data_IF_040546694996
#
_entry.id   IF_040546694996
#
_cell.length_a   1.000
_cell.length_b   1.000
_cell.length_c   1.000
_cell.angle_alpha   90.00
_cell.angle_beta   90.00
_cell.angle_gamma   90.00
#
_symmetry.space_group_name_H-M   'P 1'
#
loop_
_entity.id
_entity.type
_entity.pdbx_description
1 polymer ?
#
# COMPACT_ATOMS: atom_id res chain seq x y z
N UNK A 1 38.78 39.81 12.16
CA UNK A 1 38.01 39.23 13.08
C UNK A 1 36.96 38.36 12.63
N UNK A 2 37.20 37.31 12.70
CA UNK A 2 35.91 36.72 11.66
C UNK A 2 34.38 36.70 12.57
N UNK A 3 33.68 36.29 12.04
CA UNK A 3 32.11 36.32 12.07
C UNK A 3 31.82 35.19 11.35
N UNK A 4 31.49 33.87 11.88
CA UNK A 4 30.67 33.20 11.90
C UNK A 4 29.33 32.77 12.57
N UNK A 5 29.01 33.27 11.65
CA UNK A 5 26.97 33.25 12.63
C UNK A 5 26.49 31.53 11.95
N UNK A 6 26.09 30.52 13.13
CA UNK A 6 25.91 29.28 13.39
C UNK A 6 24.55 29.09 12.39
N UNK A 7 24.63 28.08 11.63
CA UNK A 7 23.58 26.84 11.60
C UNK A 7 22.91 26.81 12.46
N UNK A 8 21.42 26.93 12.40
CA UNK A 8 20.55 26.47 13.28
C UNK A 8 20.24 25.40 12.74
N UNK A 9 20.73 23.91 13.63
CA UNK A 9 19.98 22.70 13.20
C UNK A 9 18.46 22.41 14.09
N UNK A 10 17.63 22.59 12.68
CA UNK A 10 16.19 22.13 12.86
C UNK A 10 16.57 20.64 13.23
N UNK A 11 16.81 20.04 14.09
CA UNK A 11 16.14 18.92 14.41
C UNK A 11 14.75 18.50 15.12
N UNK A 12 13.86 18.75 14.25
CA UNK A 12 12.45 18.72 14.94
C UNK A 12 11.67 17.08 14.89
N UNK A 13 12.36 16.66 16.23
CA UNK A 13 11.72 15.14 16.57
C UNK A 13 10.12 15.36 16.45
N UNK A 14 9.39 14.94 15.91
CA UNK A 14 7.45 14.91 15.79
C UNK A 14 7.55 13.94 16.36
N UNK A 15 7.05 12.93 17.09
CA UNK A 15 6.11 11.95 17.45
C UNK A 15 5.10 11.95 16.58
N UNK A 16 5.33 10.82 15.66
CA UNK A 16 4.44 10.17 14.95
C UNK A 16 3.36 11.00 13.50
N UNK A 17 4.44 11.77 12.77
CA UNK A 17 4.27 12.04 11.85
C UNK A 17 4.47 10.65 10.56
N UNK A 18 3.26 10.53 9.66
CA UNK A 18 3.56 9.54 8.17
C UNK A 18 4.23 10.36 7.61
N UNK A 19 5.57 10.68 8.02
CA UNK A 19 6.54 11.62 6.62
C UNK A 19 7.59 10.47 5.89
N UNK A 20 7.76 10.01 4.48
CA UNK A 20 8.52 9.80 4.19
C UNK A 20 10.04 10.56 3.92
N UNK A 21 11.35 9.76 4.49
CA UNK A 21 12.26 10.75 3.58
C UNK A 21 11.85 11.25 2.61
N UNK A 22 12.45 12.17 2.28
CA UNK A 22 12.79 12.95 0.91
C UNK A 22 13.86 11.81 0.01
N UNK A 23 14.24 11.09 0.75
CA UNK A 23 15.32 9.91 -0.41
C UNK A 23 14.42 9.33 -0.48
N UNK A 24 13.74 8.52 0.41
CA UNK A 24 12.64 6.79 0.20
C UNK A 24 11.93 7.85 -1.04
N UNK A 25 11.01 8.58 -0.87
CA UNK A 25 10.30 9.08 -1.82
C UNK A 25 10.55 9.37 -3.03
N UNK A 26 12.11 9.81 -3.58
CA UNK A 26 12.84 9.75 -4.69
C UNK A 26 13.44 8.50 -5.15
N UNK A 27 13.47 7.61 -4.30
CA UNK A 27 13.83 6.24 -4.28
C UNK A 27 12.33 5.33 -5.36
N UNK A 28 10.94 5.74 -4.70
CA UNK A 28 9.95 5.34 -5.30
C UNK A 28 9.59 5.35 -6.43
N UNK A 29 9.70 7.20 -6.72
CA UNK A 29 8.65 7.81 -7.26
C UNK A 29 9.48 8.04 -8.96
N UNK A 30 10.71 8.73 -8.87
CA UNK A 30 11.94 8.87 -10.00
C UNK A 30 12.02 7.23 -10.67
N UNK A 31 12.16 7.22 -11.81
CA UNK A 31 12.19 6.73 -12.97
C UNK A 31 13.45 5.75 -12.67
N UNK A 32 13.83 4.37 -12.26
CA UNK A 32 15.21 3.82 -12.15
C UNK A 32 14.66 2.41 -12.03
N UNK A 33 16.00 1.72 -12.80
CA UNK A 33 15.70 0.30 -13.59
C UNK A 33 17.11 -0.38 -12.59
N UNK A 34 16.50 -1.50 -11.56
CA UNK A 34 17.57 -2.53 -10.64
C UNK A 34 17.81 -3.65 -11.48
N UNK A 35 18.93 -4.06 -11.55
CA UNK A 35 19.22 -5.27 -12.46
C UNK A 35 19.92 -5.84 -11.64
N UNK A 36 20.00 -7.22 -11.62
CA UNK A 36 20.78 -8.29 -10.76
C UNK A 36 22.08 -8.15 -11.29
N UNK A 37 23.47 -8.39 -10.56
CA UNK A 37 24.55 -8.26 -11.22
C UNK A 37 25.30 -9.77 -11.02
N UNK A 38 24.35 -10.12 -9.54
CA UNK A 38 25.35 -11.32 -8.88
C UNK A 38 25.38 -11.60 -7.31
N UNK A 39 25.28 -12.37 -6.73
CA UNK A 39 25.12 -12.18 -4.73
C UNK A 39 24.11 -10.85 -4.72
N UNK A 40 24.15 -10.14 -3.63
CA UNK A 40 23.49 -8.81 -3.24
C UNK A 40 23.77 -7.78 -3.66
N UNK A 41 24.53 -8.12 -5.09
CA UNK A 41 24.99 -6.60 -5.77
C UNK A 41 24.48 -6.67 -6.87
N UNK A 42 23.96 -4.90 -7.34
CA UNK A 42 22.93 -5.06 -8.63
C UNK A 42 23.72 -3.50 -9.33
N UNK A 43 22.59 -3.37 -10.33
CA UNK A 43 23.02 -2.11 -11.21
C UNK A 43 22.44 -1.36 -11.31
N UNK A 44 22.25 -0.19 -11.26
CA UNK A 44 20.92 0.48 -10.95
C UNK A 44 21.00 1.85 -12.47
N UNK A 45 20.26 1.96 -12.68
CA UNK A 45 20.46 2.78 -13.92
C UNK A 45 19.26 3.92 -13.58
N UNK A 46 19.62 5.38 -13.41
CA UNK A 46 18.78 6.16 -13.61
C UNK A 46 18.20 6.72 -14.96
N UNK A 47 17.35 7.35 -14.92
CA UNK A 47 16.56 7.74 -15.79
C UNK A 47 17.67 9.18 -16.68
N UNK A 48 18.97 10.09 -15.82
CA UNK A 48 19.63 10.23 -16.88
C UNK A 48 20.54 9.43 -17.56
N UNK A 49 20.26 8.52 -17.60
CA UNK A 49 21.77 7.13 -18.44
C UNK A 49 22.59 6.82 -17.37
N UNK A 50 22.60 7.25 -16.08
CA UNK A 50 23.60 7.00 -15.42
C UNK A 50 23.35 5.86 -14.88
N UNK A 51 24.38 4.98 -14.23
CA UNK A 51 24.44 3.68 -13.64
C UNK A 51 25.43 3.32 -12.10
N UNK A 52 24.76 2.72 -11.26
CA UNK A 52 25.54 3.01 -10.67
C UNK A 52 25.55 1.27 -9.66
N UNK A 53 26.73 1.03 -9.07
CA UNK A 53 26.58 -0.19 -8.27
C UNK A 53 26.33 -0.08 -7.16
N UNK A 54 25.46 -0.95 -6.31
CA UNK A 54 24.98 -1.02 -4.96
C UNK A 54 25.57 -2.42 -4.62
N UNK A 55 26.02 -2.67 -3.22
CA UNK A 55 26.26 -3.52 -2.54
C UNK A 55 25.08 -3.57 -1.75
N UNK A 56 23.71 -4.43 -1.58
CA UNK A 56 22.83 -3.77 -0.91
C UNK A 56 23.03 -5.09 0.36
N UNK A 57 24.18 -5.72 0.25
CA UNK A 57 24.31 -6.74 1.77
C UNK A 57 25.25 -5.62 2.79
N UNK A 58 26.36 -4.69 1.93
CA UNK A 58 27.02 -4.09 2.92
C UNK A 58 26.26 -2.04 2.86
N UNK A 59 25.60 -2.41 2.41
CA UNK A 59 24.95 -0.99 2.19
C UNK A 59 25.97 0.19 1.21
N UNK A 60 26.61 -0.20 0.38
CA UNK A 60 27.63 0.59 -0.31
C UNK A 60 27.02 0.95 -1.87
N UNK A 61 27.35 2.07 -2.24
CA UNK A 61 26.90 2.77 -3.37
C UNK A 61 27.63 3.53 -4.45
N UNK A 62 27.84 3.52 -5.17
CA UNK A 62 29.42 4.14 -6.47
C UNK A 62 28.66 5.08 -6.54
N UNK A 63 27.70 5.92 -6.10
CA UNK A 63 27.01 7.17 -6.57
C UNK A 63 27.65 8.07 -6.03
N UNK A 64 27.94 9.95 -6.71
CA UNK A 64 28.61 10.43 -5.82
C UNK A 64 28.08 10.70 -4.44
N UNK A 65 26.44 10.74 -4.08
CA UNK A 65 25.97 11.47 -2.76
C UNK A 65 26.60 9.98 -1.67
N UNK A 66 26.58 9.15 -2.38
CA UNK A 66 27.17 8.31 -1.12
C UNK A 66 28.24 8.08 -1.14
N UNK A 67 29.31 8.14 -2.33
CA UNK A 67 30.80 8.60 -2.11
C UNK A 67 31.20 9.65 -1.35
N UNK A 68 30.33 10.84 -1.35
CA UNK A 68 30.90 11.97 -0.62
C UNK A 68 30.19 12.45 0.84
N UNK A 69 29.10 12.31 1.05
CA UNK A 69 28.61 11.75 2.65
C UNK A 69 28.31 10.79 3.11
N UNK A 70 28.39 10.04 2.80
CA UNK A 70 28.43 8.33 3.34
C UNK A 70 26.54 7.90 4.02
N UNK A 71 25.81 8.38 3.37
CA UNK A 71 24.84 8.28 3.59
C UNK A 71 23.45 7.32 2.49
N UNK A 72 22.51 6.59 3.32
CA UNK A 72 21.45 5.56 2.57
C UNK A 72 21.34 6.70 1.15
N UNK A 73 22.10 6.66 0.17
CA UNK A 73 21.25 7.44 -0.80
C UNK A 73 20.10 6.91 -1.72
N UNK A 74 19.36 7.65 -2.66
CA UNK A 74 18.22 6.96 -3.56
C UNK A 74 18.51 5.61 -4.14
N UNK A 75 19.88 5.40 -4.48
CA UNK A 75 19.68 4.21 -5.05
C UNK A 75 20.08 2.82 -3.69
N UNK A 76 20.39 2.68 -2.89
CA UNK A 76 20.59 2.24 -2.29
C UNK A 76 18.83 1.97 -1.44
N UNK A 77 18.32 2.68 -1.01
CA UNK A 77 16.91 2.94 -0.78
C UNK A 77 16.09 2.05 -2.03
N UNK A 78 16.25 2.10 -3.27
CA UNK A 78 15.54 1.74 -4.54
C UNK A 78 15.86 0.39 -4.44
N UNK A 79 17.25 0.26 -4.47
CA UNK A 79 17.34 -1.15 -4.64
C UNK A 79 16.99 -2.35 -3.10
N UNK A 80 16.59 -1.72 -2.18
CA UNK A 80 15.88 -2.34 -0.56
C UNK A 80 14.47 -2.71 -1.26
N UNK A 81 14.01 -1.62 -1.24
CA UNK A 81 12.66 -1.22 -2.14
C UNK A 81 12.11 -2.18 -3.07
N UNK A 82 12.87 -2.45 -3.89
CA UNK A 82 12.78 -3.60 -5.41
C UNK A 82 12.66 -5.09 -4.74
N UNK A 83 13.93 -4.99 -4.00
CA UNK A 83 13.94 -6.65 -3.54
C UNK A 83 12.94 -7.11 -2.53
N UNK A 84 12.45 -6.47 -1.81
CA UNK A 84 11.68 -6.53 -0.63
C UNK A 84 12.59 -6.50 0.65
N UNK A 85 13.26 -6.14 0.70
CA UNK A 85 14.30 -5.75 1.91
C UNK A 85 13.66 -4.62 2.84
N UNK A 86 13.19 -3.97 2.47
CA UNK A 86 12.49 -2.07 2.97
C UNK A 86 10.92 -2.71 2.42
N UNK A 87 9.97 -2.60 3.15
CA UNK A 87 8.87 -2.22 2.95
C UNK A 87 8.27 -1.03 3.04
N UNK A 88 7.19 -1.00 1.58
CA UNK A 88 6.80 0.24 1.32
C UNK A 88 5.90 0.47 2.03
N UNK A 89 5.68 1.46 3.00
CA UNK A 89 3.98 2.12 3.79
C UNK A 89 2.89 1.97 3.30
N UNK A 90 1.56 1.62 3.31
CA UNK A 90 0.53 1.61 3.31
C UNK A 90 0.07 1.93 2.72
N UNK A 91 0.41 3.60 3.63
CA UNK A 91 -0.48 4.85 2.71
C UNK A 91 0.61 5.34 1.74
N UNK A 92 1.29 4.99 1.62
CA UNK A 92 2.12 5.31 0.11
C UNK A 92 0.92 5.44 -0.83
N UNK A 93 1.01 6.41 -2.05
CA UNK A 93 -0.12 5.80 -2.86
C UNK A 93 0.78 5.30 -3.97
N UNK A 94 0.13 3.99 -4.31
CA UNK A 94 0.66 3.06 -5.67
C UNK A 94 0.67 3.33 -6.74
N UNK A 95 -0.08 4.59 -7.15
CA UNK A 95 -0.05 5.24 -8.69
C UNK A 95 0.92 6.39 -8.52
N UNK A 96 1.62 6.52 -7.72
CA UNK A 96 2.92 7.65 -7.33
C UNK A 96 4.20 6.57 -7.86
N UNK A 97 4.15 5.86 -7.27
CA UNK A 97 5.24 4.55 -7.23
C UNK A 97 5.99 4.20 -8.69
N UNK A 98 6.68 4.35 -9.14
CA UNK A 98 7.43 3.83 -10.30
C UNK A 98 6.75 2.73 -10.89
N UNK A 99 6.08 2.25 -11.84
CA UNK A 99 5.62 1.01 -12.32
C UNK A 99 6.68 -0.09 -12.99
N UNK A 100 8.23 0.72 -12.78
CA UNK A 100 9.17 -0.52 -12.96
C UNK A 100 9.93 -1.30 -11.43
N UNK A 101 9.68 -0.88 -10.49
CA UNK A 101 9.78 -0.73 -9.01
C UNK A 101 9.53 -2.51 -9.15
N UNK A 102 11.01 -2.86 -9.11
CA UNK A 102 11.24 -4.28 -8.92
C UNK A 102 10.87 -5.48 -10.17
N UNK A 103 10.94 -4.62 -11.68
CA UNK A 103 10.62 -5.42 -12.24
C UNK A 103 11.33 -6.91 -13.22
N UNK A 104 12.53 -6.27 -12.84
CA UNK A 104 13.93 -7.10 -13.21
C UNK A 104 14.56 -7.74 -11.50
N UNK A 105 13.98 -7.92 -10.50
CA UNK A 105 14.50 -8.83 -9.53
C UNK A 105 13.95 -10.31 -9.45
N UNK A 106 13.92 -11.50 -8.92
CA UNK A 106 13.60 -12.32 -8.66
C UNK A 106 12.84 -11.90 -7.11
N UNK A 107 12.93 -11.44 -6.39
CA UNK A 107 12.27 -10.90 -5.04
C UNK A 107 10.78 -9.72 -5.66
N UNK A 108 10.00 -10.14 -5.27
CA UNK A 108 8.92 -9.10 -4.90
C UNK A 108 9.05 -8.01 -4.08
N UNK A 109 8.85 -6.90 -4.80
CA UNK A 109 8.58 -5.62 -3.71
C UNK A 109 7.27 -5.83 -2.58
N UNK A 110 7.82 -5.93 -1.42
CA UNK A 110 6.45 -5.72 -0.40
C UNK A 110 6.09 -4.12 0.20
N UNK A 111 4.60 -4.34 0.68
CA UNK A 111 3.97 -3.31 0.86
C UNK A 111 3.95 -3.59 2.70
N UNK A 112 3.81 -3.12 3.53
CA UNK A 112 3.65 -3.08 4.83
C UNK A 112 1.95 -3.31 5.02
N UNK A 113 1.50 -4.70 6.18
CA UNK A 113 0.46 -4.78 6.36
C UNK A 113 -0.04 -3.78 7.56
N UNK A 114 -0.75 -2.92 6.80
CA UNK A 114 -2.11 -1.82 8.29
C UNK A 114 -2.57 -2.87 8.96
N UNK A 115 -2.45 -3.45 9.90
CA UNK A 115 -3.01 -4.56 10.88
C UNK A 115 -3.91 -4.04 11.85
N UNK A 116 -5.10 -2.74 10.88
CA UNK A 116 -6.00 -2.08 11.10
C UNK A 116 -6.94 -2.95 11.08
N UNK A 117 -7.23 -4.35 11.62
CA UNK A 117 -8.04 -5.01 11.36
C UNK A 117 -9.40 -4.97 12.67
N UNK A 118 -10.61 -4.27 12.46
CA UNK A 118 -11.30 -4.43 13.25
C UNK A 118 -11.95 -5.71 12.56
N UNK A 119 -12.29 -6.44 13.03
CA UNK A 119 -13.44 -7.17 12.94
C UNK A 119 -14.55 -7.03 13.12
N UNK A 120 -15.55 -6.62 12.73
CA UNK A 120 -16.89 -6.13 13.10
C UNK A 120 -17.57 -7.41 13.66
N UNK A 121 -16.90 -8.06 14.48
CA UNK A 121 -17.47 -9.28 15.34
C UNK A 121 -17.38 -8.87 16.78
N UNK A 122 -17.95 -7.83 17.26
CA UNK A 122 -18.55 -7.41 18.27
C UNK A 122 -19.23 -5.78 18.06
N UNK A 123 -19.91 -5.67 17.00
CA UNK A 123 -21.08 -4.85 17.27
C UNK A 123 -22.18 -5.96 17.79
N UNK A 124 -22.90 -5.79 18.87
CA UNK A 124 -23.57 -6.77 19.51
C UNK A 124 -24.60 -7.16 18.61
N UNK A 125 -25.31 -8.57 18.60
CA UNK A 125 -26.50 -8.81 18.68
C UNK A 125 -27.44 -8.16 18.48
N UNK A 126 -28.22 -7.66 17.67
CA UNK A 126 -30.03 -7.61 17.53
C UNK A 126 -30.48 -7.24 16.66
N UNK A 127 -30.19 -8.49 16.08
CA UNK A 127 -31.91 -8.83 15.47
C UNK A 127 -32.79 -8.30 13.86
N UNK A 128 -32.79 -8.70 13.09
CA UNK A 128 -33.86 -8.44 12.35
C UNK A 128 -33.74 -7.35 11.07
N UNK A 129 -32.91 -7.26 10.06
CA UNK A 129 -33.79 -6.82 9.28
C UNK A 129 -32.41 -7.44 7.67
N UNK A 130 -33.48 -8.34 7.39
CA UNK A 130 -32.80 -8.62 6.08
C UNK A 130 -32.89 -7.81 5.03
N UNK A 131 -32.04 -7.26 4.18
CA UNK A 131 -32.12 -6.08 3.68
C UNK A 131 -33.21 -5.34 2.47
N UNK A 132 -34.27 -6.23 2.41
CA UNK A 132 -35.44 -6.19 1.70
C UNK A 132 -35.66 -4.79 1.84
N UNK A 133 -36.96 -5.10 0.45
CA UNK A 133 -37.85 -3.31 0.28
C UNK A 133 -38.91 -3.34 1.32
N UNK A 134 -39.10 -2.45 1.60
CA UNK A 134 -40.60 -1.95 2.75
C UNK A 134 -41.91 -2.62 2.12
N UNK A 135 -42.17 -2.70 0.64
CA UNK A 135 -42.77 -3.65 0.27
C UNK A 135 -42.87 -5.25 -0.11
N UNK A 136 -42.11 -5.91 0.62
CA UNK A 136 -42.09 -7.26 0.63
C UNK A 136 -42.95 -8.04 1.29
N UNK A 137 -44.19 -8.64 0.29
CA UNK A 137 -45.09 -9.26 -0.28
C UNK A 137 -45.03 -10.53 -0.05
N UNK A 138 -43.83 -11.19 0.17
CA UNK A 138 -44.00 -12.55 0.21
C UNK A 138 -45.11 -13.42 1.11
N UNK A 139 -45.75 -13.88 -0.17
CA UNK A 139 -46.73 -14.98 0.59
C UNK A 139 -46.21 -16.05 0.47
N UNK A 140 -46.59 -16.78 2.14
CA UNK A 140 -46.19 -18.56 1.49
C UNK A 140 -46.46 -19.28 -0.03
N UNK A 141 -47.91 -18.95 -0.28
CA UNK A 141 -48.56 -19.68 -1.38
C UNK A 141 -47.57 -19.51 -2.55
N UNK A 142 -46.75 -18.48 -2.86
CA UNK A 142 -45.94 -18.80 -4.27
C UNK A 142 -44.90 -20.25 -3.98
N UNK A 143 -44.67 -21.08 -5.30
CA UNK A 143 -44.00 -22.21 -4.91
C UNK A 143 -42.70 -21.99 -4.85
N UNK A 144 -42.04 -21.48 -3.40
CA UNK A 144 -40.61 -20.94 -3.52
C UNK A 144 -40.01 -19.51 -4.47
N UNK A 145 -40.67 -18.98 -4.60
CA UNK A 145 -40.09 -17.62 -5.51
C UNK A 145 -40.16 -16.34 -4.74
N UNK A 146 -39.24 -15.35 -4.98
CA UNK A 146 -39.72 -14.39 -4.25
C UNK A 146 -40.76 -13.92 -5.25
N UNK A 147 -41.53 -12.61 -4.20
CA UNK A 147 -42.50 -11.76 -4.23
C UNK A 147 -41.54 -10.74 -5.61
N UNK A 148 -42.63 -9.72 -6.42
CA UNK A 148 -42.02 -8.96 -7.08
C UNK A 148 -41.46 -7.36 -6.75
N UNK A 149 -41.70 -7.26 -5.91
CA UNK A 149 -40.55 -6.18 -5.49
C UNK A 149 -39.30 -6.61 -4.56
N UNK A 150 -39.15 -7.59 -4.24
CA UNK A 150 -37.79 -8.79 -3.86
C UNK A 150 -37.23 -9.12 -5.04
N UNK A 151 -37.68 -9.42 -6.07
CA UNK A 151 -37.32 -9.64 -7.57
C UNK A 151 -36.62 -8.60 -8.32
N UNK A 152 -37.73 -7.29 -8.23
CA UNK A 152 -37.01 -6.23 -8.70
C UNK A 152 -35.79 -6.12 -8.03
N UNK A 153 -35.49 -5.70 -6.79
CA UNK A 153 -34.46 -5.39 -6.34
C UNK A 153 -32.89 -6.62 -5.92
N UNK A 154 -33.42 -7.31 -6.71
CA UNK A 154 -32.52 -8.72 -6.74
C UNK A 154 -32.62 -9.86 -6.28
N UNK A 155 -33.39 -9.84 -5.37
CA UNK A 155 -33.98 -10.99 -4.09
C UNK A 155 -34.56 -12.07 -5.51
N UNK A 156 -33.68 -13.55 -5.60
CA UNK A 156 -34.03 -15.06 -6.22
C UNK A 156 -35.24 -15.61 -5.14
N UNK A 157 -34.94 -15.64 -3.99
CA UNK A 157 -35.59 -16.44 -3.02
C UNK A 157 -36.61 -15.71 -2.14
N UNK A 158 -37.61 -16.83 -1.90
CA UNK A 158 -38.38 -15.29 -0.95
C UNK A 158 -38.22 -15.33 0.63
N UNK A 159 -38.70 -14.24 1.18
CA UNK A 159 -38.17 -13.77 2.88
C UNK A 159 -38.95 -15.05 3.21
N UNK A 160 -37.58 -15.44 4.43
CA UNK A 160 -38.00 -17.06 4.73
C UNK A 160 -38.85 -16.00 5.89
N UNK A 161 -38.28 -14.87 6.60
CA UNK A 161 -39.59 -14.90 7.66
C UNK A 161 -40.59 -13.96 7.44
N UNK A 162 -41.11 -13.62 5.80
CA UNK A 162 -42.62 -13.39 5.99
C UNK A 162 -43.74 -14.25 6.48
N UNK A 163 -44.37 -13.46 7.17
CA UNK A 163 -45.64 -13.78 8.13
C UNK A 163 -46.51 -13.48 7.03
N UNK A 164 -47.64 -14.31 6.48
CA UNK A 164 -48.64 -14.29 6.26
C UNK A 164 -49.66 -13.36 6.95
N UNK A 165 -50.20 -12.13 6.51
CA UNK A 165 -51.15 -11.61 6.38
C UNK A 165 -52.16 -11.86 6.19
N UNK A 166 -53.07 -12.75 7.00
CA UNK A 166 -54.08 -12.90 7.29
C UNK A 166 -55.37 -12.07 7.02
N UNK A 167 -55.86 -11.52 6.53
CA UNK A 167 -56.77 -10.74 6.20
C UNK A 167 -58.03 -11.50 5.39
#
# INVERSE_FOLDING_TARGET
MSQFETAEDESSVTAGCTDLEQRDVRALTEYMTVLPLGGDVYSVTTQSGSEYRVDAREDRCTCPDHQYREVECKHIRRTRFATGQRAIPAWVDADEIDAQLGEHIAGTPKVAATDGGVTLDSFGADDRDDDRPEDCDCSPDFEGLACWPCYRDGFEEPNPHATGDDE
#
